data_IF_708650766061
#
_entry.id   IF_708650766061
#
_cell.length_a   1.000
_cell.length_b   1.000
_cell.length_c   1.000
_cell.angle_alpha   90.00
_cell.angle_beta   90.00
_cell.angle_gamma   90.00
#
_symmetry.space_group_name_H-M   'P 1'
#
loop_
_entity.id
_entity.type
_entity.pdbx_description
1 polymer ?
#
# COMPACT_ATOMS: atom_id res chain seq x y z
N UNK A 1 -24.49 1.34 59.77
CA UNK A 1 -22.52 1.66 58.89
C UNK A 1 -22.37 -0.02 58.16
N UNK A 2 -22.16 0.26 57.00
CA UNK A 2 -21.46 -0.88 56.75
C UNK A 2 -21.09 -2.45 56.72
N UNK A 3 -20.62 -3.28 55.90
CA UNK A 3 -21.14 -3.21 54.25
C UNK A 3 -21.19 -4.74 53.95
N UNK A 4 -21.86 -5.22 52.63
CA UNK A 4 -22.12 -6.45 52.51
C UNK A 4 -20.98 -7.37 52.00
N UNK A 5 -21.69 -8.46 51.90
CA UNK A 5 -20.30 -9.76 51.45
C UNK A 5 -20.75 -9.90 49.54
N UNK A 6 -19.44 -9.56 49.54
CA UNK A 6 -19.78 -10.09 47.15
C UNK A 6 -18.02 -10.16 47.77
N UNK A 7 -18.11 -11.59 46.78
CA UNK A 7 -16.69 -12.00 46.18
C UNK A 7 -16.46 -11.81 44.72
N UNK A 8 -15.96 -10.71 44.17
CA UNK A 8 -15.93 -11.47 42.76
C UNK A 8 -14.77 -12.08 42.40
N UNK A 9 -15.35 -13.13 42.12
CA UNK A 9 -13.90 -13.99 41.07
C UNK A 9 -13.64 -13.00 40.00
N UNK A 10 -12.44 -13.02 39.64
CA UNK A 10 -11.50 -12.54 38.73
C UNK A 10 -11.73 -13.69 37.65
N UNK A 11 -11.95 -13.16 36.37
CA UNK A 11 -12.37 -13.82 34.75
C UNK A 11 -11.73 -13.30 34.15
N UNK A 12 -10.88 -13.80 33.99
CA UNK A 12 -9.34 -13.70 33.19
C UNK A 12 -10.33 -14.11 31.74
N UNK A 13 -10.92 -12.80 30.99
CA UNK A 13 -11.42 -12.91 29.36
C UNK A 13 -10.33 -13.06 28.60
N UNK A 14 -9.31 -13.87 28.50
CA UNK A 14 -8.76 -13.97 27.52
C UNK A 14 -9.45 -14.26 26.53
N UNK A 15 -8.47 -12.83 25.57
CA UNK A 15 -9.20 -11.70 24.26
C UNK A 15 -8.69 -13.41 23.38
N UNK A 16 -9.77 -14.07 22.60
CA UNK A 16 -9.88 -14.69 21.29
C UNK A 16 -8.81 -14.22 20.64
N UNK A 17 -7.52 -14.66 20.64
CA UNK A 17 -6.55 -14.79 19.36
C UNK A 17 -7.94 -14.69 17.89
N UNK A 18 -8.61 -14.29 17.21
CA UNK A 18 -9.04 -14.31 15.92
C UNK A 18 -7.87 -14.47 14.83
N UNK A 19 -7.39 -15.87 14.48
CA UNK A 19 -6.34 -16.55 13.73
C UNK A 19 -7.05 -15.78 12.16
N UNK A 20 -6.40 -14.86 11.80
CA UNK A 20 -6.43 -14.17 10.47
C UNK A 20 -5.92 -15.49 9.77
N UNK A 21 -6.55 -16.65 9.48
CA UNK A 21 -6.89 -17.52 8.67
C UNK A 21 -7.43 -16.66 7.04
N UNK A 22 -6.89 -16.36 6.26
CA UNK A 22 -6.87 -15.51 4.97
C UNK A 22 -8.11 -16.53 4.90
N UNK A 23 -9.47 -15.37 4.48
CA UNK A 23 -10.76 -16.12 4.20
C UNK A 23 -10.56 -15.78 2.99
N UNK A 24 -9.83 -16.56 1.84
CA UNK A 24 -9.52 -16.57 0.22
C UNK A 24 -10.78 -17.20 0.03
N UNK A 25 -11.90 -18.24 0.61
CA UNK A 25 -12.39 -19.21 0.43
C UNK A 25 -14.22 -18.38 0.40
N UNK A 26 -14.14 -17.26 0.76
CA UNK A 26 -15.27 -16.61 1.06
C UNK A 26 -15.96 -15.54 0.12
N UNK A 27 -16.22 -15.45 -1.09
CA UNK A 27 -16.95 -14.90 -1.99
C UNK A 27 -16.49 -13.60 -2.67
N UNK A 28 -15.16 -13.84 -3.71
CA UNK A 28 -15.37 -13.43 -5.09
C UNK A 28 -16.22 -13.46 -6.17
N UNK A 29 -17.10 -14.26 -5.95
CA UNK A 29 -18.28 -14.73 -7.02
C UNK A 29 -19.46 -13.71 -6.92
N UNK A 30 -18.42 -12.60 -7.71
CA UNK A 30 -19.66 -11.45 -8.66
C UNK A 30 -20.00 -11.72 -9.46
N UNK A 31 -20.58 -12.97 -9.79
CA UNK A 31 -21.02 -14.22 -11.18
C UNK A 31 -22.10 -12.99 -12.13
N UNK A 32 -22.03 -11.29 -11.72
CA UNK A 32 -22.51 -10.54 -12.57
C UNK A 32 -21.97 -10.43 -13.94
N UNK A 33 -22.94 -10.05 -15.04
CA UNK A 33 -22.82 -9.58 -16.60
C UNK A 33 -22.16 -8.21 -15.74
N UNK A 34 -21.01 -7.78 -16.55
CA UNK A 34 -21.34 -6.18 -17.03
C UNK A 34 -20.17 -5.56 -15.42
N UNK A 35 -20.02 -6.57 -14.83
CA UNK A 35 -18.40 -5.89 -13.78
C UNK A 35 -17.81 -5.69 -13.66
N UNK A 36 -16.70 -5.13 -13.26
CA UNK A 36 -15.10 -5.24 -13.28
C UNK A 36 -14.78 -5.13 -11.82
N UNK A 37 -14.30 -5.98 -11.38
CA UNK A 37 -13.40 -6.30 -10.45
C UNK A 37 -12.10 -5.56 -10.37
N UNK A 38 -11.33 -5.50 -9.28
CA UNK A 38 -10.16 -4.75 -9.51
C UNK A 38 -9.62 -5.43 -7.95
N UNK A 39 -8.26 -6.35 -8.18
CA UNK A 39 -7.58 -6.55 -6.96
C UNK A 39 -6.14 -5.95 -7.07
N UNK A 40 -6.51 -4.78 -5.72
CA UNK A 40 -5.20 -3.57 -5.47
C UNK A 40 -4.44 -4.38 -4.27
N UNK A 41 -3.53 -3.84 -4.72
CA UNK A 41 -2.39 -4.46 -4.21
C UNK A 41 -1.61 -3.76 -3.98
N UNK A 42 -0.25 -3.49 -3.00
CA UNK A 42 0.75 -2.59 -2.96
C UNK A 42 2.30 -3.15 -2.86
N UNK A 43 2.42 -3.84 -2.30
CA UNK A 43 3.16 -4.95 -2.51
C UNK A 43 3.65 -6.48 -2.06
N UNK A 44 4.31 -7.53 -2.81
CA UNK A 44 4.40 -8.73 -2.48
C UNK A 44 5.85 -8.96 -1.95
N UNK A 45 5.94 -9.23 -1.01
CA UNK A 45 7.09 -9.77 0.11
C UNK A 45 7.75 -11.03 -0.62
N UNK A 46 9.03 -11.11 -0.37
CA UNK A 46 9.74 -11.94 -0.47
C UNK A 46 9.58 -13.33 0.36
N UNK A 47 9.47 -13.10 1.56
CA UNK A 47 8.73 -13.66 3.08
C UNK A 47 8.65 -12.73 3.83
N UNK A 48 7.77 -13.52 4.70
CA UNK A 48 6.58 -12.32 5.74
C UNK A 48 7.75 -11.62 6.49
N UNK A 49 6.60 -10.61 7.08
CA UNK A 49 7.00 -9.66 7.84
C UNK A 49 6.92 -9.54 8.84
N UNK A 50 7.71 -9.65 10.30
CA UNK A 50 6.65 -9.91 11.58
C UNK A 50 5.70 -8.16 11.85
N UNK A 51 6.10 -7.31 11.39
CA UNK A 51 5.86 -6.38 11.29
C UNK A 51 4.37 -5.69 10.64
N UNK A 52 4.30 -6.48 9.14
CA UNK A 52 3.09 -6.75 8.48
C UNK A 52 2.71 -7.72 7.83
N UNK A 53 2.43 -8.69 8.88
CA UNK A 53 2.30 -10.37 8.55
C UNK A 53 0.89 -10.56 7.46
N UNK A 54 0.12 -9.71 7.28
CA UNK A 54 -0.76 -8.94 6.13
C UNK A 54 -0.48 -8.96 5.10
N UNK A 55 0.63 -8.56 4.78
CA UNK A 55 0.95 -8.57 3.22
C UNK A 55 1.54 -10.18 2.63
N UNK A 56 1.15 -10.23 1.73
CA UNK A 56 0.82 -10.87 0.95
C UNK A 56 2.49 -11.52 0.47
N UNK A 57 3.04 -12.58 0.88
CA UNK A 57 3.77 -12.99 0.22
C UNK A 57 4.06 -13.80 -0.99
N UNK A 58 5.58 -13.65 -1.97
CA UNK A 58 5.59 -14.48 -3.18
C UNK A 58 5.05 -15.81 -3.21
N UNK A 59 4.78 -16.76 -2.31
CA UNK A 59 4.36 -18.13 -2.40
C UNK A 59 2.78 -17.91 -2.64
N UNK A 60 2.56 -17.13 -1.42
CA UNK A 60 1.09 -16.77 -1.72
C UNK A 60 0.08 -16.28 -2.46
N UNK A 61 0.95 -15.21 -2.99
CA UNK A 61 0.40 -14.40 -4.33
C UNK A 61 0.54 -15.52 -5.85
N UNK A 62 1.68 -16.34 -5.61
CA UNK A 62 1.91 -17.52 -7.24
C UNK A 62 0.27 -18.21 -6.51
N UNK A 63 0.10 -18.71 -5.11
CA UNK A 63 -1.15 -19.45 -5.30
C UNK A 63 -2.86 -18.75 -5.52
N UNK A 64 -2.41 -17.51 -5.51
CA UNK A 64 -3.47 -16.35 -5.88
C UNK A 64 -3.76 -16.56 -7.11
N UNK A 65 -2.65 -16.11 -7.68
CA UNK A 65 -2.64 -15.95 -9.20
C UNK A 65 -3.09 -17.59 -9.69
N UNK A 66 -2.67 -18.58 -9.16
CA UNK A 66 -3.26 -19.51 -10.07
C UNK A 66 -4.70 -19.65 -10.01
N UNK A 67 -5.14 -19.00 -8.90
CA UNK A 67 -6.44 -19.39 -8.30
C UNK A 67 -7.50 -18.55 -9.31
N UNK A 68 -6.88 -17.04 -9.21
CA UNK A 68 -7.51 -15.95 -10.32
C UNK A 68 -7.63 -16.77 -11.95
N UNK A 69 -6.40 -17.11 -12.62
CA UNK A 69 -6.04 -17.06 -13.73
C UNK A 69 -7.18 -18.70 -14.18
N UNK A 70 -7.60 -19.81 -13.13
CA UNK A 70 -8.54 -20.37 -13.55
C UNK A 70 -10.03 -19.89 -13.44
N UNK A 71 -10.14 -18.84 -13.20
CA UNK A 71 -11.41 -18.41 -12.24
C UNK A 71 -11.98 -17.07 -12.84
N UNK A 72 -11.20 -16.29 -13.53
CA UNK A 72 -11.69 -14.99 -13.62
C UNK A 72 -10.85 -14.83 -15.46
N UNK A 73 -11.66 -13.81 -16.37
CA UNK A 73 -11.02 -13.22 -17.38
C UNK A 73 -10.37 -11.96 -17.02
N UNK A 74 -8.82 -12.24 -16.30
CA UNK A 74 -8.10 -10.83 -16.48
C UNK A 74 -7.90 -10.16 -17.28
N UNK A 75 -7.85 -8.99 -17.43
CA UNK A 75 -8.06 -7.59 -18.43
C UNK A 75 -6.57 -7.04 -17.68
N UNK A 76 -6.08 -6.30 -18.88
CA UNK A 76 -5.74 -5.01 -19.21
C UNK A 76 -6.46 -3.73 -18.38
N UNK A 77 -5.94 -3.03 -17.67
CA UNK A 77 -7.30 -2.10 -16.90
C UNK A 77 -8.20 -1.22 -17.61
N UNK A 78 -6.97 -0.54 -18.76
CA UNK A 78 -7.80 -0.08 -20.35
C UNK A 78 -8.51 -0.74 -20.77
N UNK A 79 -8.26 -2.19 -21.56
CA UNK A 79 -9.11 -3.11 -22.26
C UNK A 79 -10.55 -3.33 -21.08
N UNK A 80 -10.53 -2.97 -19.95
CA UNK A 80 -11.40 -3.93 -18.60
C UNK A 80 -12.49 -2.52 -19.28
N UNK A 81 -11.69 -1.02 -18.74
CA UNK A 81 -12.39 -0.07 -19.14
C UNK A 81 -13.15 -0.10 -20.04
N UNK A 82 -12.88 0.08 -21.52
CA UNK A 82 -13.03 0.10 -22.56
C UNK A 82 -14.52 -1.04 -23.10
N UNK A 83 -14.29 -1.77 -22.31
CA UNK A 83 -15.22 -2.86 -22.66
C UNK A 83 -16.48 -2.76 -21.88
N UNK A 84 -16.20 -2.39 -20.99
CA UNK A 84 -17.27 -2.00 -19.51
C UNK A 84 -17.90 -0.81 -20.20
N UNK A 85 -17.57 0.19 -20.55
CA UNK A 85 -18.33 1.60 -21.40
C UNK A 85 -18.83 0.94 -22.26
N UNK A 86 -18.11 -0.02 -23.13
CA UNK A 86 -18.95 -0.58 -24.72
C UNK A 86 -20.21 -1.75 -24.29
N UNK A 87 -20.09 -2.30 -22.86
CA UNK A 87 -20.76 -3.01 -22.85
C UNK A 87 -20.82 -4.20 -22.94
N UNK A 88 -19.49 -4.77 -23.29
CA UNK A 88 -18.74 -5.90 -24.11
C UNK A 88 -18.03 -6.70 -23.20
N UNK A 89 -18.00 -6.71 -21.41
CA UNK A 89 -17.01 -6.80 -20.87
C UNK A 89 -17.33 -8.12 -20.51
N UNK A 90 -16.62 -9.07 -19.97
CA UNK A 90 -16.51 -10.63 -20.31
C UNK A 90 -17.07 -10.89 -18.68
N UNK A 91 -17.62 -12.02 -18.42
CA UNK A 91 -17.93 -12.02 -16.88
C UNK A 91 -16.95 -12.35 -16.34
N UNK A 92 -16.68 -12.46 -14.47
CA UNK A 92 -15.63 -12.22 -13.96
C UNK A 92 -14.66 -11.83 -14.54
N UNK A 93 -15.05 -10.54 -15.53
CA UNK A 93 -13.98 -9.56 -15.70
C UNK A 93 -12.95 -9.03 -13.92
N UNK A 94 -11.33 -9.19 -14.38
CA UNK A 94 -10.45 -9.05 -13.56
C UNK A 94 -9.64 -7.91 -13.83
N UNK A 95 -9.06 -6.80 -13.18
CA UNK A 95 -7.98 -6.77 -13.11
C UNK A 95 -7.06 -6.28 -12.23
N UNK A 96 -5.75 -6.50 -12.10
CA UNK A 96 -4.59 -6.78 -11.19
C UNK A 96 -4.21 -4.90 -10.96
N UNK A 97 -3.69 -4.23 -9.86
CA UNK A 97 -3.22 -3.20 -9.84
C UNK A 97 -2.34 -3.25 -8.49
N UNK A 98 -1.34 -2.19 -8.88
CA UNK A 98 -0.46 -2.08 -7.93
C UNK A 98 0.36 -0.59 -7.19
N UNK A 99 -0.41 0.09 -6.12
CA UNK A 99 -0.44 1.52 -5.90
C UNK A 99 1.26 1.78 -5.50
N UNK A 100 1.52 2.86 -5.22
CA UNK A 100 2.86 3.57 -4.57
C UNK A 100 3.99 3.40 -5.44
N UNK A 101 4.43 1.93 -5.93
CA UNK A 101 5.42 1.74 -6.99
C UNK A 101 6.39 1.26 -6.00
N UNK A 102 6.70 0.36 -5.20
CA UNK A 102 7.30 -0.07 -4.41
C UNK A 102 7.95 -1.23 -5.27
N UNK A 103 9.98 -1.32 -4.74
CA UNK A 103 10.49 -2.53 -5.60
C UNK A 103 10.25 -3.63 -5.87
N UNK A 104 10.08 -3.84 -4.90
CA UNK A 104 9.25 -5.54 -5.05
C UNK A 104 8.05 -5.75 -6.37
N UNK A 105 7.26 -4.98 -6.45
CA UNK A 105 6.56 -4.89 -7.70
C UNK A 105 7.44 -5.18 -8.99
N UNK A 106 8.41 -4.71 -8.93
CA UNK A 106 8.94 -5.53 -9.96
C UNK A 106 10.15 -6.80 -10.00
N UNK A 107 10.83 -6.93 -8.67
CA UNK A 107 11.69 -8.02 -8.29
C UNK A 107 10.84 -9.57 -7.75
N UNK A 108 9.98 -9.29 -7.64
CA UNK A 108 9.08 -10.23 -6.94
C UNK A 108 7.86 -10.23 -7.49
N UNK A 109 6.49 -9.65 -7.98
CA UNK A 109 5.64 -9.86 -8.12
C UNK A 109 5.53 -9.77 -9.90
N UNK A 110 6.38 -8.68 -10.82
CA UNK A 110 6.36 -9.01 -12.12
C UNK A 110 7.23 -10.47 -12.72
N UNK A 111 7.78 -11.36 -11.89
CA UNK A 111 8.19 -12.28 -12.58
C UNK A 111 6.92 -13.59 -11.75
N UNK A 112 6.30 -13.40 -11.31
CA UNK A 112 5.25 -14.46 -11.06
C UNK A 112 4.09 -14.22 -11.68
N UNK A 113 3.60 -12.95 -12.00
CA UNK A 113 2.74 -12.31 -12.79
C UNK A 113 2.99 -13.16 -14.52
N UNK A 114 4.69 -12.80 -14.92
CA UNK A 114 4.45 -13.27 -16.58
C UNK A 114 4.82 -14.50 -16.12
N UNK A 115 5.21 -15.57 -14.89
CA UNK A 115 4.93 -17.02 -14.97
C UNK A 115 3.59 -17.20 -15.48
N UNK A 116 2.30 -16.95 -15.03
CA UNK A 116 1.08 -16.55 -15.13
C UNK A 116 0.48 -16.37 -16.03
N UNK A 117 1.16 -15.32 -17.02
CA UNK A 117 0.81 -14.88 -18.22
C UNK A 117 -0.31 -13.70 -17.95
N UNK A 118 -0.49 -13.24 -16.92
CA UNK A 118 -1.47 -12.14 -16.66
C UNK A 118 -1.15 -10.55 -16.22
N UNK A 119 -1.60 -9.89 -17.02
CA UNK A 119 -1.51 -8.48 -16.95
C UNK A 119 -1.65 -8.20 -15.41
N UNK A 120 -1.01 -7.02 -15.56
CA UNK A 120 -1.21 -6.08 -14.43
C UNK A 120 -1.22 -4.12 -14.40
N UNK A 121 -1.62 -3.56 -14.01
CA UNK A 121 -1.76 -1.94 -13.97
C UNK A 121 -0.80 -1.38 -12.59
N UNK A 122 0.34 -0.50 -12.65
CA UNK A 122 0.72 0.16 -12.02
C UNK A 122 0.94 1.27 -11.66
N UNK A 123 0.76 2.11 -10.84
CA UNK A 123 -0.04 3.44 -10.48
C UNK A 123 1.62 3.75 -9.87
N UNK A 124 2.14 4.89 -9.85
CA UNK A 124 3.43 5.42 -9.85
C UNK A 124 3.11 6.49 -9.18
N UNK A 125 4.00 6.86 -7.58
CA UNK A 125 4.11 8.18 -7.49
C UNK A 125 5.34 8.41 -7.58
N UNK A 126 5.94 9.42 -8.58
CA UNK A 126 6.77 10.16 -8.96
C UNK A 126 7.99 10.31 -8.37
N UNK A 127 7.46 10.91 -7.25
CA UNK A 127 8.26 11.84 -6.28
C UNK A 127 9.04 11.15 -5.35
N UNK A 128 8.90 9.58 -5.46
CA UNK A 128 9.79 8.66 -4.26
C UNK A 128 10.39 7.68 -5.46
N UNK A 129 10.54 8.17 -6.81
CA UNK A 129 11.59 6.93 -7.67
C UNK A 129 12.69 7.15 -7.61
N UNK A 130 13.71 6.79 -7.93
CA UNK A 130 15.23 6.89 -7.77
C UNK A 130 15.99 6.83 -6.23
N UNK A 131 15.10 6.10 -5.05
CA UNK A 131 15.62 5.77 -3.53
C UNK A 131 15.37 7.15 -2.70
N UNK A 132 14.01 7.24 -3.41
CA UNK A 132 12.97 8.01 -2.40
C UNK A 132 12.42 7.31 -1.44
N UNK A 133 11.76 7.84 -0.26
CA UNK A 133 10.92 7.07 0.39
C UNK A 133 9.68 7.75 0.95
N UNK A 134 8.51 6.72 1.29
CA UNK A 134 7.64 7.96 1.47
C UNK A 134 7.15 7.62 2.89
N UNK A 135 6.64 9.11 3.50
CA UNK A 135 6.41 9.51 4.86
C UNK A 135 6.58 8.13 5.94
N UNK A 136 5.55 7.38 5.38
CA UNK A 136 5.01 6.09 6.12
C UNK A 136 5.87 5.24 6.18
N UNK A 137 6.61 5.12 5.02
CA UNK A 137 7.95 3.68 5.21
C UNK A 137 9.31 4.77 6.11
N UNK A 138 9.00 5.95 6.32
CA UNK A 138 10.24 6.59 6.62
C UNK A 138 9.94 6.17 8.74
N UNK A 139 8.88 6.42 8.98
CA UNK A 139 8.20 6.28 10.04
C UNK A 139 8.66 4.51 10.66
N UNK A 140 8.41 3.58 9.54
CA UNK A 140 7.96 2.08 10.07
C UNK A 140 9.14 1.48 9.69
N UNK A 141 10.02 2.11 9.14
CA UNK A 141 11.76 1.63 9.24
C UNK A 141 12.57 2.39 10.50
N UNK A 142 12.11 3.57 11.07
CA UNK A 142 12.91 3.62 12.08
C UNK A 142 12.22 3.09 13.23
N UNK A 143 11.09 2.57 13.41
CA UNK A 143 10.56 1.84 14.55
C UNK A 143 10.87 0.18 14.12
N UNK A 144 11.52 -0.04 12.85
CA UNK A 144 12.05 -1.30 12.67
C UNK A 144 13.43 -1.51 12.48
N UNK A 145 14.16 -0.32 12.81
CA UNK A 145 15.27 -0.12 12.59
C UNK A 145 16.41 -0.09 13.87
N UNK A 146 15.21 0.66 14.86
CA UNK A 146 15.94 1.09 16.17
C UNK A 146 16.49 0.14 16.86
N UNK A 147 17.34 -0.10 17.95
CA UNK A 147 17.85 -0.54 18.73
C UNK A 147 17.23 -0.60 20.26
N UNK A 148 16.76 0.72 20.30
CA UNK A 148 16.35 1.16 21.81
C UNK A 148 14.75 0.14 21.82
N UNK A 149 14.65 0.00 23.55
CA UNK A 149 13.52 -0.95 23.99
C UNK A 149 12.55 0.10 24.32
N UNK A 150 12.16 1.49 23.79
CA UNK A 150 11.81 2.85 23.98
C UNK A 150 11.64 4.35 23.38
N UNK A 151 10.79 4.08 22.42
CA UNK A 151 10.79 6.12 21.94
C UNK A 151 10.14 6.88 22.29
N UNK A 152 11.02 7.72 23.12
CA UNK A 152 10.19 9.15 23.40
C UNK A 152 10.37 10.08 22.10
N UNK A 153 8.90 10.33 22.16
CA UNK A 153 8.62 11.35 20.99
C UNK A 153 7.97 12.53 21.86
N UNK A 154 7.86 12.76 22.90
CA UNK A 154 7.15 13.84 23.66
C UNK A 154 7.27 15.18 22.86
N UNK A 155 8.45 15.65 22.43
CA UNK A 155 8.67 16.66 21.95
C UNK A 155 8.10 16.66 21.23
N UNK A 156 7.64 16.31 19.53
CA UNK A 156 7.34 16.55 19.19
C UNK A 156 5.36 16.02 19.05
N UNK A 157 4.73 15.62 19.96
CA UNK A 157 3.42 15.56 20.70
C UNK A 157 3.19 14.05 20.18
N UNK A 158 3.62 13.30 20.00
CA UNK A 158 3.81 12.39 19.60
C UNK A 158 3.56 10.98 21.04
N UNK A 159 4.31 11.30 21.92
CA UNK A 159 4.36 10.73 23.37
C UNK A 159 5.37 9.83 23.51
N UNK A 160 5.06 8.84 24.01
CA UNK A 160 6.19 7.61 24.46
C UNK A 160 5.97 6.07 24.31
N UNK A 161 6.43 5.46 23.53
CA UNK A 161 6.43 4.24 22.97
C UNK A 161 7.67 2.97 23.17
N UNK A 162 6.62 2.03 24.05
CA UNK A 162 7.85 0.87 24.19
C UNK A 162 7.66 -0.24 22.94
N UNK A 163 9.06 -0.82 22.96
CA UNK A 163 9.30 -1.29 22.07
C UNK A 163 10.42 -2.88 22.58
N UNK A 164 9.51 -3.61 23.19
CA UNK A 164 9.87 -4.57 23.75
C UNK A 164 9.85 -6.02 22.86
N UNK A 165 8.86 -5.73 21.87
CA UNK A 165 8.28 -6.86 21.28
C UNK A 165 7.78 -6.37 20.32
N UNK A 166 7.72 -7.08 18.85
CA UNK A 166 7.13 -6.96 18.02
C UNK A 166 5.69 -6.52 17.78
N UNK A 167 4.59 -7.14 18.51
CA UNK A 167 3.47 -6.21 18.88
C UNK A 167 3.70 -4.91 19.38
N UNK A 168 4.40 -4.87 20.10
CA UNK A 168 4.84 -3.00 20.81
C UNK A 168 5.35 -2.14 19.83
N UNK A 169 5.53 -2.58 18.85
CA UNK A 169 6.54 -1.97 17.14
C UNK A 169 5.25 -1.67 16.68
N UNK A 170 4.58 -2.16 16.19
CA UNK A 170 3.47 -2.61 15.55
C UNK A 170 2.16 -1.45 16.04
N UNK A 171 2.14 -1.65 17.65
CA UNK A 171 0.88 -0.58 17.78
C UNK A 171 1.81 0.87 18.07
N UNK A 172 3.31 1.30 18.35
CA UNK A 172 3.65 2.35 18.37
C UNK A 172 3.68 2.88 16.73
N UNK A 173 3.80 1.89 15.67
CA UNK A 173 3.45 2.10 14.03
C UNK A 173 2.28 2.75 14.08
N UNK A 174 1.38 1.54 14.17
CA UNK A 174 -0.15 1.86 13.91
C UNK A 174 -0.63 3.66 14.63
N UNK A 175 -0.33 3.91 16.03
CA UNK A 175 -0.37 5.11 16.75
C UNK A 175 0.38 6.21 16.21
N UNK A 176 1.62 6.27 16.09
CA UNK A 176 2.06 7.15 14.70
C UNK A 176 1.65 7.89 13.48
N UNK A 177 1.72 6.67 12.71
CA UNK A 177 0.77 7.19 11.00
C UNK A 177 -0.41 7.52 11.68
N UNK A 178 -1.23 6.86 12.46
CA UNK A 178 -2.74 7.53 12.66
C UNK A 178 -2.49 8.75 12.90
N UNK A 179 -1.77 9.23 14.02
CA UNK A 179 -1.45 10.71 14.42
C UNK A 179 -0.94 11.67 13.11
N UNK A 180 0.28 11.59 12.36
CA UNK A 180 0.77 12.25 11.58
C UNK A 180 -0.17 12.27 9.85
N UNK A 181 -1.04 10.94 9.45
CA UNK A 181 -1.29 10.41 8.27
C UNK A 181 -2.27 11.90 7.52
N UNK A 182 -3.26 12.73 8.46
CA UNK A 182 -3.74 13.46 8.05
C UNK A 182 -3.20 15.16 8.10
N UNK A 183 -2.10 15.28 8.31
CA UNK A 183 -1.57 16.16 8.52
C UNK A 183 -1.12 16.94 7.08
N UNK A 184 -1.25 18.32 7.18
CA UNK A 184 -0.44 18.89 6.16
C UNK A 184 0.77 18.51 5.77
N UNK A 185 1.09 18.03 3.91
CA UNK A 185 2.07 17.56 3.61
C UNK A 185 4.02 17.81 4.25
N UNK A 186 3.75 18.90 4.23
CA UNK A 186 5.27 19.88 4.52
C UNK A 186 5.15 19.13 6.24
N UNK A 187 4.20 19.36 6.89
CA UNK A 187 4.01 18.77 8.49
C UNK A 187 3.94 17.45 8.79
N UNK A 188 3.62 16.23 7.95
CA UNK A 188 3.65 15.09 7.75
C UNK A 188 5.39 14.63 7.48
N UNK A 189 5.62 15.25 6.21
CA UNK A 189 7.34 14.64 6.02
C UNK A 189 8.44 15.24 7.21
N UNK A 190 7.78 16.63 7.74
CA UNK A 190 8.86 17.31 9.11
C UNK A 190 8.76 15.91 10.13
N UNK A 191 7.16 15.27 10.36
CA UNK A 191 6.74 14.35 11.62
C UNK A 191 7.59 13.30 10.71
N UNK A 192 7.71 12.94 10.06
CA UNK A 192 8.26 11.43 9.65
C UNK A 192 9.94 11.73 10.10
N UNK A 193 10.63 12.62 9.44
CA UNK A 193 12.14 12.64 9.93
C UNK A 193 12.56 13.20 11.27
N UNK A 194 11.17 13.97 12.19
CA UNK A 194 11.65 13.84 13.96
C UNK A 194 11.58 12.61 14.50
N UNK A 195 10.72 11.55 13.97
CA UNK A 195 10.85 9.97 14.44
C UNK A 195 11.47 9.74 14.01
N UNK A 196 12.23 9.70 12.73
CA UNK A 196 14.02 8.98 12.06
C UNK A 196 14.73 9.47 12.82
N UNK A 197 15.19 10.59 13.15
CA UNK A 197 15.89 11.34 14.08
C UNK A 197 16.17 10.88 15.42
N UNK A 198 14.74 10.60 16.14
CA UNK A 198 14.30 10.37 17.31
C UNK A 198 15.08 8.17 17.64
N UNK A 199 14.75 7.77 16.25
CA UNK A 199 15.32 6.47 16.18
C UNK A 199 16.64 6.40 16.07
N UNK A 200 17.52 7.24 15.41
CA UNK A 200 18.67 7.36 15.59
C UNK A 200 19.09 6.08 14.54
N UNK A 201 18.32 5.61 13.51
CA UNK A 201 19.07 4.46 12.25
C UNK A 201 18.52 5.21 10.88
N UNK A 202 19.77 4.61 10.18
CA UNK A 202 19.25 5.08 8.38
C UNK A 202 18.66 4.27 7.75
N UNK A 203 18.16 4.08 7.04
CA UNK A 203 16.82 4.29 6.03
C UNK A 203 17.07 3.39 5.06
N UNK A 204 16.92 1.80 4.65
CA UNK A 204 17.19 0.75 4.08
C UNK A 204 17.00 1.81 2.39
N UNK A 205 17.98 1.29 1.72
CA UNK A 205 17.99 1.89 0.18
C UNK A 205 17.16 1.21 -0.81
N UNK A 206 16.35 1.61 -1.77
CA UNK A 206 15.50 0.58 -2.98
C UNK A 206 14.51 -0.22 -2.55
N UNK A 207 13.87 0.94 -1.71
CA UNK A 207 12.19 0.62 -1.03
C UNK A 207 10.99 0.75 -2.81
N UNK A 208 11.76 1.85 -3.64
CA UNK A 208 10.56 2.31 -4.02
C UNK A 208 11.48 2.21 -5.82
N UNK A 209 10.77 1.94 -6.70
CA UNK A 209 11.43 1.60 -7.97
C UNK A 209 12.25 3.21 -8.61
N UNK A 210 13.03 2.37 -9.35
CA UNK A 210 13.89 3.35 -10.29
C UNK A 210 13.29 3.55 -11.56
N UNK A 211 13.44 5.23 -12.03
CA UNK A 211 13.14 5.09 -13.36
C UNK A 211 13.53 4.51 -14.40
N UNK A 212 14.39 3.46 -14.24
CA UNK A 212 15.03 2.74 -15.34
C UNK A 212 14.09 1.59 -15.33
N UNK A 213 13.56 1.21 -13.69
CA UNK A 213 13.08 -0.40 -13.12
C UNK A 213 11.28 0.15 -13.84
N UNK A 214 10.91 1.76 -13.76
CA UNK A 214 9.60 1.98 -14.21
C UNK A 214 9.28 1.66 -15.64
N UNK A 215 10.65 1.32 -16.44
CA UNK A 215 10.55 1.13 -18.04
C UNK A 215 10.73 -0.44 -18.34
N UNK A 216 11.25 -0.87 -17.59
CA UNK A 216 11.73 -2.42 -17.33
C UNK A 216 10.38 -2.95 -17.05
N UNK A 217 9.10 -2.62 -16.44
CA UNK A 217 7.38 -2.60 -16.32
C UNK A 217 7.30 -3.39 -17.42
N UNK A 218 7.47 -2.31 -18.69
CA UNK A 218 7.25 -2.14 -19.97
C UNK A 218 7.76 -4.13 -20.83
N UNK A 219 8.46 -4.68 -20.32
CA UNK A 219 9.12 -5.19 -20.85
C UNK A 219 8.86 -6.97 -20.21
N UNK A 220 7.46 -6.39 -18.79
CA UNK A 220 6.49 -7.53 -18.32
C UNK A 220 5.17 -7.55 -19.16
N UNK A 221 4.90 -6.39 -20.00
CA UNK A 221 3.95 -6.59 -20.60
C UNK A 221 2.54 -5.21 -20.10
N UNK A 222 3.14 -4.86 -18.47
CA UNK A 222 2.06 -3.79 -17.57
C UNK A 222 1.95 -2.67 -18.44
N UNK A 223 0.58 -2.09 -17.71
CA UNK A 223 0.19 -0.76 -17.62
C UNK A 223 0.77 0.11 -16.89
N UNK A 224 1.08 1.29 -17.25
CA UNK A 224 1.85 2.24 -16.14
C UNK A 224 0.84 3.34 -15.63
N UNK A 225 0.26 3.61 -14.54
CA UNK A 225 -0.19 4.79 -14.77
C UNK A 225 0.25 5.83 -13.86
N UNK A 226 -0.78 7.02 -13.50
CA UNK A 226 -0.08 8.05 -12.22
C UNK A 226 -0.43 8.08 -11.17
N UNK A 227 0.30 8.09 -9.79
CA UNK A 227 -0.43 8.25 -8.81
C UNK A 227 0.19 9.59 -7.53
N UNK A 228 0.39 10.71 -8.59
CA UNK A 228 0.56 11.82 -8.00
C UNK A 228 1.97 12.27 -7.50
N UNK A 229 2.44 13.13 -7.30
CA UNK A 229 3.80 13.27 -7.22
C UNK A 229 4.44 12.66 -5.85
N UNK A 230 3.48 13.26 -4.82
CA UNK A 230 4.17 13.21 -3.17
C UNK A 230 3.02 12.24 -2.72
N UNK A 231 1.87 11.68 -3.11
CA UNK A 231 1.05 10.71 -2.76
C UNK A 231 -0.14 11.85 -1.47
N UNK A 232 -0.66 12.86 -1.46
CA UNK A 232 -1.36 13.79 -0.70
C UNK A 232 -2.63 13.27 -0.77
N UNK A 233 -3.53 13.51 0.19
CA UNK A 233 -5.02 13.52 0.43
C UNK A 233 -5.26 14.57 -0.71
N UNK A 234 -5.63 14.18 -1.73
CA UNK A 234 -6.85 15.22 -2.31
C UNK A 234 -7.44 15.72 -2.47
N UNK A 235 -8.60 15.44 -1.51
CA UNK A 235 -9.84 16.06 -1.17
C UNK A 235 -9.46 17.10 -0.01
N UNK A 236 -8.48 16.87 0.52
CA UNK A 236 -7.69 17.81 1.38
C UNK A 236 -6.27 18.58 1.17
N UNK A 237 -6.33 18.66 -0.21
CA UNK A 237 -5.10 19.89 -1.46
C UNK A 237 -6.03 20.68 -1.89
N UNK A 238 -5.11 21.70 -1.24
CA UNK A 238 -5.96 23.07 -2.27
C UNK A 238 -6.02 22.27 -3.96
N UNK A 239 -7.14 23.20 -4.54
CA UNK A 239 -7.26 22.02 -5.91
C UNK A 239 -6.28 23.13 -7.09
N UNK A 240 -5.21 24.19 -6.91
CA UNK A 240 -4.35 24.71 -7.43
C UNK A 240 -3.31 23.31 -7.57
N UNK A 241 -3.06 22.81 -6.20
CA UNK A 241 -1.55 21.81 -5.80
C UNK A 241 -2.23 20.24 -5.86
N UNK A 242 -3.74 19.89 -5.99
CA UNK A 242 -3.88 18.86 -6.72
C UNK A 242 -3.57 18.85 -7.41
N UNK A 243 -3.90 19.89 -8.41
CA UNK A 243 -4.15 20.01 -9.90
C UNK A 243 -2.55 19.97 -10.30
N UNK A 244 -1.38 20.53 -9.57
CA UNK A 244 -0.33 20.60 -10.31
C UNK A 244 0.49 18.94 -9.57
N UNK A 245 0.06 18.30 -8.55
CA UNK A 245 -0.02 16.66 -7.91
C UNK A 245 -0.04 15.82 -9.23
N UNK A 246 -1.09 15.98 -9.73
CA UNK A 246 -1.76 15.19 -10.75
C UNK A 246 -1.02 15.17 -12.18
N UNK A 247 -1.10 16.62 -13.04
CA UNK A 247 0.03 16.94 -14.21
C UNK A 247 0.92 16.75 -13.96
N UNK A 248 1.66 16.79 -13.02
CA UNK A 248 3.18 17.09 -13.07
C UNK A 248 3.76 15.13 -12.59
N UNK A 249 3.09 14.50 -12.12
CA UNK A 249 3.07 13.25 -11.63
C UNK A 249 3.13 12.46 -13.80
N UNK A 250 1.92 12.54 -14.12
CA UNK A 250 1.25 12.41 -15.28
C UNK A 250 2.61 12.92 -16.27
N UNK A 251 3.14 13.76 -16.44
CA UNK A 251 4.48 14.56 -17.28
C UNK A 251 5.52 13.33 -17.03
N UNK A 252 5.85 13.51 -15.74
CA UNK A 252 7.32 12.83 -15.72
C UNK A 252 7.24 11.57 -16.07
N UNK A 253 5.89 10.66 -15.44
CA UNK A 253 5.91 9.04 -16.51
C UNK A 253 6.74 9.25 -18.13
N UNK A 254 5.62 10.28 -18.42
CA UNK A 254 5.56 10.29 -19.68
C UNK A 254 6.92 10.38 -20.49
N UNK A 255 7.65 11.35 -20.19
CA UNK A 255 9.04 11.62 -20.31
C UNK A 255 9.64 10.50 -19.78
N UNK A 256 9.51 9.30 -18.74
CA UNK A 256 10.41 8.08 -18.28
C UNK A 256 9.87 7.21 -20.08
N UNK A 257 8.59 7.16 -19.95
CA UNK A 257 8.00 6.07 -20.71
C UNK A 257 7.99 6.44 -22.52
N UNK A 258 8.48 7.51 -22.72
CA UNK A 258 8.47 8.10 -24.00
C UNK A 258 6.84 7.91 -24.55
N UNK A 259 5.94 7.67 -23.96
CA UNK A 259 4.28 7.26 -24.23
C UNK A 259 3.45 8.15 -23.09
N UNK A 260 2.22 8.60 -24.22
CA UNK A 260 1.19 9.29 -23.14
C UNK A 260 0.78 7.80 -22.01
N UNK A 261 0.18 8.78 -20.39
CA UNK A 261 -0.20 7.94 -19.55
C UNK A 261 -1.73 8.28 -19.86
N UNK A 262 -2.26 7.37 -19.37
CA UNK A 262 -4.10 7.64 -19.60
C UNK A 262 -4.55 7.35 -17.78
N UNK A 263 -4.03 6.24 -17.36
CA UNK A 263 -4.58 5.88 -15.85
C UNK A 263 -4.32 6.90 -14.85
N UNK A 264 -5.18 7.15 -14.25
CA UNK A 264 -4.42 7.80 -12.32
C UNK A 264 -5.52 7.41 -11.75
N UNK A 265 -4.69 7.29 -10.98
CA UNK A 265 -5.41 6.09 -9.36
C UNK A 265 -5.13 7.45 -8.24
N UNK A 266 -6.14 7.61 -7.55
CA UNK A 266 -6.34 8.76 -6.35
C UNK A 266 -5.76 8.04 -4.90
N UNK A 267 -4.79 8.79 -4.37
CA UNK A 267 -3.99 8.15 -3.42
C UNK A 267 -4.93 8.88 -1.95
N UNK A 268 -5.31 7.26 -1.41
CA UNK A 268 -6.02 6.58 -0.84
C UNK A 268 -7.85 7.39 -0.99
N UNK A 269 -7.87 6.91 -2.14
CA UNK A 269 -9.03 7.35 -2.88
C UNK A 269 -10.84 7.39 -2.51
N UNK A 270 -11.62 7.85 -2.40
CA UNK A 270 -12.65 7.72 -1.87
C UNK A 270 -13.75 7.93 -2.78
N UNK A 271 -14.76 7.16 -3.19
CA UNK A 271 -15.38 7.21 -4.22
C UNK A 271 -16.80 8.54 -3.28
N UNK A 272 -16.69 9.56 -4.40
CA UNK A 272 -17.74 10.63 -4.80
C UNK A 272 -17.22 11.70 -3.40
N UNK A 273 -15.71 11.66 -2.80
CA UNK A 273 -15.25 12.37 -2.34
C UNK A 273 -14.09 13.32 -2.76
N UNK A 274 -13.54 12.27 -3.51
CA UNK A 274 -11.89 13.06 -4.26
C UNK A 274 -12.46 13.11 -5.62
#
# INVERSE_FOLDING_TARGET
MRDGASRKRSGSRSAKTREVRVIWRSALSFASRNRLSILILHRVLPKGDPLFPNEPVATEFDELLRHIKSTYNVLRLSDAIERLQAGSLPRRALSISFDDGYADNLSVAAPILRTHGLPATLFITTGYLDGGSMWNDVVIEAFRGTKRSQMDLTHIGLGIHPLASIDDRRVAIERVLGHIKYLPRQEREQRAQDVLHAAGVTLPAGQMLSRDSVRELLDFGFEIGAHTVSHPILAKTPANEAWHEIVESKRQLEEILGRTVQLFAYPNGKPHED
#
